data_IF_781266583981
#
_entry.id   IF_781266583981
#
_cell.length_a   1.000
_cell.length_b   1.000
_cell.length_c   1.000
_cell.angle_alpha   90.00
_cell.angle_beta   90.00
_cell.angle_gamma   90.00
#
_symmetry.space_group_name_H-M   'P 1'
#
loop_
_entity.id
_entity.type
_entity.pdbx_description
1 polymer ?
#
# COMPACT_ATOMS: atom_id res chain seq x y z
N UNK A 1 17.60 10.13 60.93
CA UNK A 1 17.77 11.46 60.83
C UNK A 1 17.01 12.11 59.30
N UNK A 2 16.41 12.75 59.05
CA UNK A 2 15.02 12.97 58.06
C UNK A 2 15.63 14.12 57.12
N UNK A 3 16.26 14.03 56.21
CA UNK A 3 16.48 14.96 55.35
C UNK A 3 15.38 15.24 55.05
N UNK A 4 15.21 16.39 54.89
CA UNK A 4 13.92 17.22 55.29
C UNK A 4 13.60 17.01 53.22
N UNK A 5 12.32 17.17 53.20
CA UNK A 5 11.75 17.34 51.63
C UNK A 5 12.28 19.04 50.79
N UNK A 6 12.30 19.57 51.92
CA UNK A 6 12.91 20.95 51.76
C UNK A 6 14.60 21.15 50.97
N UNK A 7 15.05 20.29 51.16
CA UNK A 7 16.52 19.82 51.59
C UNK A 7 16.89 19.65 49.42
N UNK A 8 15.89 18.28 48.99
CA UNK A 8 15.78 18.02 47.68
C UNK A 8 15.64 18.99 46.89
N UNK A 9 14.47 19.57 47.03
CA UNK A 9 14.13 21.00 46.33
C UNK A 9 15.20 21.77 45.79
N UNK A 10 15.85 21.97 47.01
CA UNK A 10 17.14 22.77 47.02
C UNK A 10 17.72 22.14 45.81
N UNK A 11 18.75 21.50 46.08
CA UNK A 11 19.62 20.48 45.52
C UNK A 11 19.43 20.09 43.69
N UNK A 12 17.54 20.01 44.06
CA UNK A 12 17.20 19.62 42.36
C UNK A 12 17.34 21.08 41.40
N UNK A 13 16.64 22.17 42.25
CA UNK A 13 17.08 23.05 41.60
C UNK A 13 18.74 24.22 41.32
N UNK A 14 19.24 23.28 42.15
CA UNK A 14 20.69 24.28 42.03
C UNK A 14 21.51 22.97 40.97
N UNK A 15 21.17 21.98 40.58
CA UNK A 15 21.48 20.86 39.77
C UNK A 15 21.12 21.42 38.67
N UNK A 16 19.54 22.03 38.45
CA UNK A 16 19.13 22.05 37.28
C UNK A 16 19.86 23.43 36.50
N UNK A 17 20.00 24.73 37.18
CA UNK A 17 20.59 25.91 37.15
C UNK A 17 22.13 25.14 36.57
N UNK A 18 23.09 24.79 37.30
CA UNK A 18 24.16 24.19 37.03
C UNK A 18 23.91 23.46 35.88
N UNK A 19 22.82 22.80 34.99
CA UNK A 19 22.94 22.37 33.86
C UNK A 19 22.97 23.04 32.51
N UNK A 20 21.70 23.92 33.23
CA UNK A 20 21.84 25.31 31.74
C UNK A 20 22.90 25.34 31.92
N UNK A 21 24.05 26.14 33.52
CA UNK A 21 24.96 26.46 32.80
C UNK A 21 26.28 25.70 31.85
N UNK A 22 26.13 24.47 31.98
CA UNK A 22 26.86 23.88 31.59
C UNK A 22 26.71 23.72 29.72
N UNK A 23 25.93 23.87 29.49
CA UNK A 23 24.80 23.77 28.70
C UNK A 23 25.43 25.00 27.85
N UNK A 24 25.42 25.99 28.14
CA UNK A 24 25.35 27.49 27.75
C UNK A 24 27.18 27.80 27.86
N UNK A 25 28.11 27.25 28.48
CA UNK A 25 29.22 27.09 28.03
C UNK A 25 30.39 26.40 27.03
N UNK A 26 29.02 25.31 26.49
CA UNK A 26 29.93 24.16 25.58
C UNK A 26 28.08 24.65 24.39
N UNK A 27 27.85 25.57 24.04
CA UNK A 27 26.84 26.02 23.34
C UNK A 27 26.75 24.82 21.88
N UNK A 28 28.03 24.89 20.82
CA UNK A 28 28.04 24.06 19.82
C UNK A 28 27.90 22.37 20.26
N UNK A 29 28.65 21.93 21.27
CA UNK A 29 28.84 20.41 21.60
C UNK A 29 26.84 20.12 21.82
N UNK A 30 26.41 20.90 22.89
CA UNK A 30 25.35 21.06 23.76
C UNK A 30 24.29 20.67 22.20
N UNK A 31 24.33 21.98 21.38
CA UNK A 31 23.61 21.88 20.57
C UNK A 31 23.49 20.70 19.08
N UNK A 32 24.83 19.99 19.05
CA UNK A 32 25.04 18.88 18.21
C UNK A 32 24.55 17.77 19.07
N UNK A 33 24.68 17.67 20.30
CA UNK A 33 24.04 16.68 20.94
C UNK A 33 22.70 16.44 20.94
N UNK A 34 21.88 17.95 21.44
CA UNK A 34 20.48 17.85 21.35
C UNK A 34 19.86 17.59 20.07
N UNK A 35 20.71 17.92 18.96
CA UNK A 35 20.30 17.90 17.32
C UNK A 35 20.18 16.40 16.89
N UNK A 36 21.20 15.84 17.51
CA UNK A 36 21.22 13.89 17.50
C UNK A 36 20.16 13.61 18.26
N UNK A 37 19.94 13.70 18.86
CA UNK A 37 18.59 13.37 20.18
C UNK A 37 17.34 13.60 19.34
N UNK A 38 17.14 14.92 19.04
CA UNK A 38 16.16 15.02 18.04
C UNK A 38 16.08 14.26 16.79
N UNK A 39 17.07 14.09 15.67
CA UNK A 39 16.46 13.60 14.84
C UNK A 39 16.31 11.89 15.28
N UNK A 40 17.25 11.05 16.27
CA UNK A 40 17.28 10.21 16.45
C UNK A 40 15.29 9.65 16.62
N UNK A 41 15.29 10.45 17.80
CA UNK A 41 13.36 10.62 17.89
C UNK A 41 12.25 10.83 17.34
N UNK A 42 12.76 12.08 16.21
CA UNK A 42 12.09 12.28 15.33
C UNK A 42 11.73 11.27 13.69
N UNK A 43 13.00 10.78 13.81
CA UNK A 43 12.96 9.25 13.04
C UNK A 43 12.00 8.53 12.78
N UNK A 44 12.44 8.08 14.31
CA UNK A 44 11.50 6.77 14.82
C UNK A 44 9.49 7.35 14.72
N UNK A 45 9.36 8.55 15.27
CA UNK A 45 8.02 8.60 15.61
C UNK A 45 7.43 8.80 14.08
N UNK A 46 8.54 9.61 13.04
CA UNK A 46 7.95 9.88 11.66
C UNK A 46 7.55 8.53 11.39
N UNK A 47 8.88 7.57 10.64
CA UNK A 47 8.63 6.23 10.36
C UNK A 47 7.47 5.52 10.62
N UNK A 48 7.54 5.62 12.09
CA UNK A 48 6.04 4.55 12.48
C UNK A 48 4.70 5.30 12.07
N UNK A 49 4.32 6.39 12.50
CA UNK A 49 3.48 6.99 12.12
C UNK A 49 3.46 7.02 10.75
N UNK A 50 4.29 7.45 9.80
CA UNK A 50 4.23 6.79 7.96
C UNK A 50 3.62 5.13 7.65
N UNK A 51 4.41 3.99 8.39
CA UNK A 51 3.69 3.42 8.13
C UNK A 51 2.51 2.84 8.98
N UNK A 52 2.09 3.03 10.00
CA UNK A 52 0.67 2.56 10.63
C UNK A 52 0.08 3.50 9.77
N UNK A 53 -0.17 4.78 8.97
CA UNK A 53 -0.79 5.31 7.70
C UNK A 53 -0.81 4.15 7.05
N UNK A 54 0.41 3.80 6.16
CA UNK A 54 0.10 3.09 5.12
C UNK A 54 -0.22 1.97 5.55
N UNK A 55 -0.29 0.80 6.32
CA UNK A 55 -0.81 0.23 6.79
C UNK A 55 -2.35 0.04 6.94
N UNK A 56 -2.69 1.50 7.14
CA UNK A 56 -4.41 1.12 7.46
C UNK A 56 -4.84 1.74 6.04
N UNK A 57 -4.20 2.45 5.43
CA UNK A 57 -4.59 2.58 4.04
C UNK A 57 -4.40 1.30 2.99
N UNK A 58 -3.69 0.08 3.10
CA UNK A 58 -3.22 -0.74 2.49
C UNK A 58 -4.48 -1.85 3.07
N UNK A 59 -5.03 -1.97 4.39
CA UNK A 59 -6.20 -2.17 4.85
C UNK A 59 -7.19 -2.20 4.32
N UNK A 60 -7.79 -0.66 4.43
CA UNK A 60 -8.87 0.32 3.49
C UNK A 60 -8.87 -0.66 2.01
N UNK A 61 -7.15 -0.70 1.43
CA UNK A 61 -7.17 -0.49 0.35
C UNK A 61 -8.07 -2.28 -0.44
N UNK A 62 -7.27 -3.07 0.42
CA UNK A 62 -7.70 -4.58 -0.02
C UNK A 62 -8.83 -4.81 0.36
N UNK A 63 -9.86 -3.95 0.94
CA UNK A 63 -11.31 -4.07 1.18
C UNK A 63 -11.71 -3.70 -0.05
N UNK A 64 -10.85 -3.57 -0.90
CA UNK A 64 -11.81 -3.20 -2.07
C UNK A 64 -12.12 -4.51 -3.24
N UNK A 65 -11.65 -5.28 -2.87
CA UNK A 65 -12.00 -6.79 -3.50
C UNK A 65 -12.87 -7.55 -2.31
N UNK A 66 -14.21 -8.65 -2.94
CA UNK A 66 -15.08 -8.97 -2.13
C UNK A 66 -14.45 -10.40 -1.69
N UNK A 67 -14.67 -10.15 -0.60
CA UNK A 67 -14.53 -11.27 0.83
C UNK A 67 -14.64 -13.08 -0.32
N UNK A 68 -13.24 -13.49 0.52
CA UNK A 68 -13.37 -14.62 -0.75
C UNK A 68 -12.87 -14.93 -2.18
N UNK A 69 -12.21 -14.24 -2.41
CA UNK A 69 -11.84 -14.13 -3.52
C UNK A 69 -10.52 -13.93 -3.72
N UNK A 70 -9.58 -14.67 -4.60
CA UNK A 70 -8.30 -14.95 -5.12
C UNK A 70 -8.43 -14.40 -6.89
N UNK A 71 -6.88 -13.77 -7.09
CA UNK A 71 -6.74 -13.72 -8.85
C UNK A 71 -5.70 -14.52 -9.37
N UNK A 72 -6.07 -14.99 -10.34
CA UNK A 72 -4.68 -15.56 -10.97
C UNK A 72 -4.46 -14.79 -11.95
N UNK A 73 -3.00 -14.53 -12.09
CA UNK A 73 -2.60 -13.60 -12.56
C UNK A 73 -1.03 -14.18 -13.36
N UNK A 74 -0.36 -14.01 -14.67
CA UNK A 74 1.16 -14.37 -15.29
C UNK A 74 2.29 -13.98 -13.82
N UNK A 75 2.06 -12.70 -13.61
CA UNK A 75 3.27 -12.23 -12.72
C UNK A 75 2.63 -11.83 -11.19
N UNK A 76 3.36 -12.45 -9.85
CA UNK A 76 3.16 -12.08 -8.71
C UNK A 76 3.39 -10.24 -8.91
N UNK A 77 2.42 -10.07 -7.57
CA UNK A 77 1.67 -8.32 -7.61
C UNK A 77 3.27 -7.40 -7.07
N UNK A 78 4.13 -7.91 -6.42
CA UNK A 78 5.24 -7.59 -5.74
C UNK A 78 6.39 -8.23 -5.98
N UNK A 79 7.31 -8.24 -6.44
CA UNK A 79 8.24 -8.21 -7.26
C UNK A 79 9.51 -7.91 -6.39
N UNK A 80 10.35 -8.67 -5.42
CA UNK A 80 11.31 -8.64 -5.02
C UNK A 80 12.29 -9.23 -5.55
N UNK A 81 13.12 -8.40 -6.12
CA UNK A 81 14.62 -9.36 -6.59
C UNK A 81 14.73 -10.02 -7.73
N UNK A 82 15.81 -10.36 -7.48
CA UNK A 82 15.91 -10.67 -9.74
C UNK A 82 15.66 -11.84 -10.05
N UNK A 83 14.19 -12.58 -10.24
CA UNK A 83 13.42 -12.96 -10.48
C UNK A 83 12.90 -13.27 -11.53
N UNK A 84 12.95 -11.65 -12.25
CA UNK A 84 12.09 -11.67 -13.37
C UNK A 84 12.22 -12.62 -14.62
N UNK A 85 13.73 -13.53 -14.72
CA UNK A 85 13.82 -14.19 -15.21
C UNK A 85 12.78 -15.09 -15.84
N UNK A 86 12.36 -15.50 -14.32
CA UNK A 86 11.70 -16.98 -14.34
C UNK A 86 10.33 -16.63 -14.77
N UNK A 87 9.64 -15.52 -14.78
CA UNK A 87 8.26 -15.07 -14.88
C UNK A 87 8.54 -14.75 -16.40
N UNK A 88 9.33 -14.12 -16.63
CA UNK A 88 9.26 -13.72 -18.34
C UNK A 88 8.85 -14.24 -19.23
N UNK A 89 9.08 -15.88 -19.06
CA UNK A 89 9.10 -17.14 -20.04
C UNK A 89 7.98 -17.64 -20.13
N UNK A 90 6.63 -17.12 -19.20
CA UNK A 90 5.49 -17.25 -18.84
C UNK A 90 4.98 -17.35 -19.76
N UNK A 91 4.01 -18.21 -20.43
CA UNK A 91 2.66 -17.71 -21.47
C UNK A 91 2.30 -17.04 -20.88
N UNK A 92 0.82 -15.97 -21.91
CA UNK A 92 0.30 -15.61 -21.44
C UNK A 92 -1.43 -16.08 -21.06
N UNK A 93 -2.10 -15.51 -20.05
CA UNK A 93 -3.39 -15.99 -19.62
C UNK A 93 -4.27 -15.33 -20.85
N UNK A 94 -4.77 -16.57 -21.58
CA UNK A 94 -5.54 -16.10 -22.55
C UNK A 94 -7.40 -15.66 -22.50
N UNK A 95 -7.93 -15.29 -23.25
CA UNK A 95 -9.51 -15.49 -23.25
C UNK A 95 -10.01 -16.53 -23.79
N UNK A 96 -9.33 -17.24 -24.13
CA UNK A 96 -9.69 -18.44 -24.38
C UNK A 96 -9.60 -19.74 -23.33
N UNK A 97 -8.57 -19.59 -22.54
CA UNK A 97 -8.19 -20.18 -21.27
C UNK A 97 -9.41 -20.06 -20.25
N UNK A 98 -9.61 -18.98 -20.17
CA UNK A 98 -10.57 -18.17 -19.34
C UNK A 98 -11.83 -18.55 -19.70
N UNK A 99 -12.43 -18.62 -20.94
CA UNK A 99 -13.75 -19.00 -20.89
C UNK A 99 -13.39 -20.83 -20.68
N UNK A 100 -13.19 -21.33 -21.05
CA UNK A 100 -12.23 -22.90 -20.65
C UNK A 100 -12.72 -23.06 -19.30
N UNK A 101 -12.00 -22.55 -18.55
CA UNK A 101 -11.95 -22.27 -17.03
C UNK A 101 -13.88 -22.33 -16.72
N UNK A 102 -14.32 -21.19 -17.06
CA UNK A 102 -15.12 -19.98 -16.58
C UNK A 102 -16.37 -21.65 -16.85
N UNK A 103 -16.14 -22.09 -17.99
CA UNK A 103 -17.55 -23.42 -18.54
C UNK A 103 -17.02 -24.50 -17.70
N UNK A 104 -15.87 -24.67 -17.26
CA UNK A 104 -15.93 -26.43 -16.34
C UNK A 104 -15.65 -26.06 -14.84
N UNK A 105 -15.50 -25.10 -14.32
CA UNK A 105 -15.52 -24.95 -12.67
C UNK A 105 -16.81 -24.91 -12.26
N UNK A 106 -16.94 -25.52 -11.27
CA UNK A 106 -18.18 -26.00 -10.89
C UNK A 106 -18.60 -25.82 -9.15
N UNK A 107 -17.20 -25.36 -8.85
CA UNK A 107 -17.06 -24.61 -7.06
C UNK A 107 -17.42 -23.36 -7.06
N UNK A 108 -16.79 -22.28 -7.62
CA UNK A 108 -16.75 -20.61 -8.00
C UNK A 108 -18.04 -20.37 -7.69
N UNK A 109 -18.52 -19.18 -6.89
CA UNK A 109 -18.86 -18.46 -7.32
C UNK A 109 -19.15 -17.18 -7.97
N UNK A 110 -18.37 -17.00 -8.99
CA UNK A 110 -18.18 -16.15 -10.12
C UNK A 110 -16.61 -16.65 -10.25
N UNK A 111 -16.54 -16.20 -11.31
CA UNK A 111 -15.40 -16.27 -12.57
C UNK A 111 -15.72 -15.11 -13.60
N UNK A 112 -13.92 -14.18 -13.00
CA UNK A 112 -14.80 -13.14 -14.18
C UNK A 112 -12.92 -12.65 -14.67
N UNK A 113 -13.09 -12.34 -15.82
CA UNK A 113 -11.92 -11.94 -16.89
C UNK A 113 -11.55 -10.56 -16.74
N UNK A 114 -10.40 -9.78 -16.34
CA UNK A 114 -10.44 -8.08 -16.53
C UNK A 114 -9.24 -8.41 -17.22
N UNK A 115 -8.77 -7.51 -17.88
CA UNK A 115 -7.25 -6.58 -18.78
C UNK A 115 -7.33 -5.06 -18.14
N UNK A 116 -6.42 -4.54 -18.16
CA UNK A 116 -6.16 -3.03 -18.18
C UNK A 116 -5.43 -2.20 -18.94
N UNK A 117 -5.68 -1.15 -19.44
CA UNK A 117 -4.63 -0.39 -19.89
C UNK A 117 -4.73 1.32 -19.31
N UNK A 118 -4.28 2.18 -19.95
CA UNK A 118 -4.82 3.90 -19.50
C UNK A 118 -4.88 4.28 -20.74
N UNK A 119 -5.66 5.47 -20.60
CA UNK A 119 -5.40 6.47 -21.94
C UNK A 119 -5.92 7.48 -21.77
N UNK A 120 -5.19 8.82 -22.35
CA UNK A 120 -5.68 10.19 -22.44
C UNK A 120 -6.63 10.19 -23.32
N UNK A 121 -7.07 9.94 -24.35
CA UNK A 121 -8.02 10.50 -25.45
C UNK A 121 -9.54 9.79 -25.16
N UNK A 122 -10.07 10.77 -24.17
CA UNK A 122 -11.53 10.61 -22.98
C UNK A 122 -12.17 11.73 -23.71
N UNK A 123 -13.11 11.41 -24.52
CA UNK A 123 -13.41 12.56 -24.89
C UNK A 123 -15.27 12.61 -25.59
N UNK A 124 -15.75 13.84 -24.78
CA UNK A 124 -17.43 13.97 -25.09
C UNK A 124 -17.68 15.21 -25.42
N UNK A 125 -18.41 15.43 -26.99
CA UNK A 125 -18.19 16.43 -27.66
C UNK A 125 -16.88 17.38 -27.49
N UNK A 126 -17.47 18.60 -26.99
CA UNK A 126 -15.87 19.86 -26.83
C UNK A 126 -15.25 19.19 -26.06
N UNK A 127 -15.18 18.40 -24.59
CA UNK A 127 -14.86 18.21 -23.46
C UNK A 127 -14.20 17.33 -23.41
N UNK A 128 -12.72 17.35 -22.96
CA UNK A 128 -11.71 16.25 -23.04
C UNK A 128 -11.05 15.50 -21.62
N UNK A 129 -10.93 14.78 -21.22
CA UNK A 129 -10.23 14.29 -20.18
C UNK A 129 -8.53 14.50 -20.01
N UNK A 130 -8.51 15.51 -19.78
CA UNK A 130 -6.38 15.45 -19.70
C UNK A 130 -5.71 14.25 -18.65
N UNK A 131 -6.14 14.53 -17.86
CA UNK A 131 -5.73 13.08 -16.90
C UNK A 131 -5.88 11.72 -17.41
N UNK A 132 -5.16 10.69 -17.10
CA UNK A 132 -4.81 9.45 -17.80
C UNK A 132 -5.70 8.91 -16.96
N UNK A 133 -7.21 8.04 -18.11
CA UNK A 133 -7.95 7.19 -17.46
C UNK A 133 -7.42 5.36 -17.36
N UNK A 134 -8.01 4.96 -16.23
CA UNK A 134 -7.89 3.75 -16.53
C UNK A 134 -9.03 2.66 -17.24
N UNK A 135 -8.66 2.24 -18.62
CA UNK A 135 -9.88 1.50 -19.68
C UNK A 135 -9.65 -0.28 -19.22
N UNK A 136 -10.61 -0.39 -18.46
CA UNK A 136 -10.55 -1.90 -18.10
C UNK A 136 -11.40 -2.72 -19.05
N UNK A 137 -10.94 -3.77 -19.76
CA UNK A 137 -12.25 -4.77 -20.08
C UNK A 137 -12.36 -5.74 -18.81
N UNK A 138 -13.52 -5.95 -18.93
CA UNK A 138 -14.47 -6.73 -18.18
C UNK A 138 -15.76 -7.50 -18.52
N UNK A 139 -15.69 -8.44 -17.45
CA UNK A 139 -17.13 -9.40 -18.14
C UNK A 139 -18.38 -9.20 -17.35
N UNK A 140 -19.46 -9.45 -16.66
CA UNK A 140 -20.90 -9.66 -16.20
C UNK A 140 -20.42 -9.24 -14.45
N UNK A 141 -19.04 -10.26 -14.43
CA UNK A 141 -18.12 -10.44 -13.04
C UNK A 141 -17.67 -9.34 -12.25
N UNK A 142 -17.08 -8.47 -13.30
CA UNK A 142 -16.26 -7.45 -13.20
C UNK A 142 -16.46 -6.00 -12.05
N UNK A 143 -17.75 -5.61 -12.24
CA UNK A 143 -18.07 -4.46 -10.72
C UNK A 143 -18.11 -5.25 -9.58
N UNK A 144 -18.96 -6.34 -9.75
CA UNK A 144 -18.99 -7.06 -8.39
C UNK A 144 -17.67 -7.44 -7.68
N UNK A 145 -17.00 -7.84 -8.43
CA UNK A 145 -15.57 -8.09 -7.75
C UNK A 145 -14.94 -6.92 -7.50
N UNK A 146 -14.77 -5.84 -7.76
CA UNK A 146 -14.21 -4.54 -7.17
C UNK A 146 -15.14 -3.71 -6.25
N UNK A 147 -16.42 -4.56 -5.40
CA UNK A 147 -16.75 -4.73 -4.23
C UNK A 147 -17.40 -3.02 -4.79
N UNK A 148 -18.02 -2.05 -5.97
CA UNK A 148 -18.64 -1.59 -6.37
C UNK A 148 -19.91 -1.94 -7.00
N UNK A 149 -20.83 -0.73 -6.81
CA UNK A 149 -22.02 -1.34 -7.37
C UNK A 149 -22.64 -0.02 -8.20
N UNK A 150 -23.65 -0.41 -9.28
CA UNK A 150 -24.12 0.33 -10.25
C UNK A 150 -24.99 1.44 -9.45
N UNK A 151 -24.66 2.93 -9.74
CA UNK A 151 -25.37 4.22 -9.60
C UNK A 151 -26.59 4.02 -9.94
N UNK A 152 -26.82 3.88 -11.04
CA UNK A 152 -27.57 3.59 -12.57
C UNK A 152 -27.03 2.58 -13.57
N UNK A 153 -28.54 2.57 -14.62
CA UNK A 153 -27.85 2.06 -15.52
C UNK A 153 -27.72 0.41 -15.91
N UNK A 154 -27.35 -0.08 -16.20
CA UNK A 154 -27.34 -2.19 -16.48
C UNK A 154 -25.59 -1.91 -16.22
N UNK A 155 -25.91 -3.29 -16.07
CA UNK A 155 -24.44 -4.00 -15.85
C UNK A 155 -24.20 -4.89 -17.42
N UNK A 156 -23.01 -5.09 -18.25
CA UNK A 156 -22.38 -6.05 -18.89
C UNK A 156 -23.89 -7.62 -19.00
N UNK A 157 -24.44 -7.88 -20.12
CA UNK A 157 -24.61 -8.84 -20.05
C UNK A 157 -23.95 -10.09 -21.09
N UNK A 158 -24.46 -10.85 -21.48
CA UNK A 158 -23.78 -11.72 -22.48
C UNK A 158 -23.33 -11.42 -23.65
N UNK A 159 -24.35 -11.45 -23.96
CA UNK A 159 -24.21 -10.13 -25.81
C UNK A 159 -23.32 -9.09 -26.14
N UNK A 160 -23.10 -8.52 -24.48
CA UNK A 160 -22.61 -7.38 -24.53
C UNK A 160 -21.14 -8.14 -24.69
N UNK A 161 -20.88 -8.92 -24.00
CA UNK A 161 -19.14 -9.58 -24.37
C UNK A 161 -19.03 -10.71 -25.96
N UNK A 162 -20.54 -11.14 -25.88
CA UNK A 162 -20.14 -12.26 -27.01
C UNK A 162 -20.38 -11.41 -28.30
N UNK A 163 -20.99 -10.27 -28.50
CA UNK A 163 -20.97 -9.66 -29.80
C UNK A 163 -19.48 -8.58 -29.80
N UNK A 164 -18.90 -8.11 -28.66
CA UNK A 164 -17.73 -7.58 -28.97
C UNK A 164 -18.46 -5.93 -29.21
N UNK A 165 -19.81 -5.52 -28.13
CA UNK A 165 -20.80 -4.18 -28.31
C UNK A 165 -19.51 -2.92 -27.63
N UNK A 166 -19.64 -1.85 -28.37
CA UNK A 166 -19.01 -0.96 -28.11
C UNK A 166 -19.76 -0.09 -27.42
N UNK A 167 -19.85 -0.61 -25.89
CA UNK A 167 -20.45 -0.03 -24.71
C UNK A 167 -19.46 0.05 -23.45
N UNK A 168 -19.92 1.11 -22.71
CA UNK A 168 -18.81 0.95 -21.04
C UNK A 168 -20.03 1.63 -19.75
N UNK A 169 -19.45 1.14 -19.06
CA UNK A 169 -19.21 1.31 -17.57
C UNK A 169 -19.22 2.42 -17.03
N UNK A 170 -18.95 4.02 -16.84
CA UNK A 170 -17.99 5.10 -16.46
C UNK A 170 -18.10 5.14 -14.43
N UNK A 171 -16.70 5.81 -14.12
CA UNK A 171 -16.85 5.35 -12.69
C UNK A 171 -17.21 7.08 -12.67
N UNK A 172 -17.52 7.62 -11.52
CA UNK A 172 -18.26 9.35 -11.16
C UNK A 172 -17.34 10.11 -11.59
N UNK A 173 -15.58 10.00 -11.86
CA UNK A 173 -14.89 10.92 -11.97
C UNK A 173 -15.33 11.83 -13.34
N UNK A 174 -15.69 10.52 -14.07
CA UNK A 174 -15.33 10.67 -15.96
C UNK A 174 -17.02 11.48 -15.86
N UNK A 175 -17.89 11.01 -14.98
CA UNK A 175 -19.19 11.68 -15.30
C UNK A 175 -18.93 13.12 -14.88
N UNK A 176 -18.26 13.80 -13.51
CA UNK A 176 -18.19 14.78 -13.31
C UNK A 176 -17.21 16.04 -14.55
N UNK A 177 -16.74 15.30 -14.47
CA UNK A 177 -15.39 15.43 -15.59
C UNK A 177 -16.26 16.36 -17.25
N UNK A 178 -17.00 14.74 -17.82
CA UNK A 178 -17.58 14.84 -19.32
C UNK A 178 -19.05 15.53 -19.39
N UNK A 179 -19.89 14.90 -18.17
CA UNK A 179 -21.36 15.04 -18.42
C UNK A 179 -21.60 15.81 -17.25
N UNK A 180 -21.19 16.84 -16.86
CA UNK A 180 -21.67 17.94 -15.70
C UNK A 180 -23.10 18.11 -15.84
N UNK A 181 -24.04 18.55 -16.34
CA UNK A 181 -25.21 18.72 -16.23
C UNK A 181 -26.22 18.20 -16.73
N UNK A 182 -25.47 16.67 -17.64
CA UNK A 182 -26.07 15.62 -18.27
C UNK A 182 -26.44 14.32 -17.67
N UNK A 183 -27.37 13.66 -17.84
CA UNK A 183 -27.71 12.57 -17.96
C UNK A 183 -26.34 11.48 -18.82
N UNK A 184 -25.56 10.71 -18.52
CA UNK A 184 -24.45 10.19 -19.30
C UNK A 184 -25.56 8.76 -19.73
N UNK A 185 -26.28 8.26 -19.10
CA UNK A 185 -26.68 7.01 -19.54
C UNK A 185 -27.21 7.17 -21.51
N UNK A 186 -26.68 6.08 -22.11
CA UNK A 186 -27.75 6.39 -23.53
C UNK A 186 -26.18 7.29 -24.80
N UNK A 187 -25.86 8.09 -23.78
CA UNK A 187 -24.75 8.91 -24.65
C UNK A 187 -23.50 8.50 -24.99
N UNK A 188 -23.02 8.84 -25.93
CA UNK A 188 -21.66 7.87 -27.45
C UNK A 188 -20.74 9.13 -26.72
N UNK A 189 -19.74 8.58 -26.40
CA UNK A 189 -18.38 9.02 -25.85
C UNK A 189 -17.24 8.53 -26.70
N UNK A 190 -15.86 9.22 -27.10
CA UNK A 190 -14.67 8.61 -27.21
C UNK A 190 -14.20 8.49 -26.46
N UNK A 191 -13.46 6.79 -26.91
CA UNK A 191 -12.19 6.39 -26.18
C UNK A 191 -11.33 5.83 -27.58
N UNK A 192 -9.92 6.73 -27.27
CA UNK A 192 -8.89 6.31 -28.31
C UNK A 192 -9.48 6.56 -29.95
N UNK A 193 -10.15 7.24 -29.68
CA UNK A 193 -11.05 7.60 -31.31
C UNK A 193 -12.22 6.54 -31.65
N UNK A 194 -12.57 5.33 -30.47
CA UNK A 194 -13.45 4.64 -31.00
C UNK A 194 -14.85 4.93 -30.15
N UNK A 195 -16.12 5.64 -30.69
CA UNK A 195 -17.52 6.24 -30.13
C UNK A 195 -17.88 4.81 -28.97
N UNK A 196 -17.69 5.04 -27.81
CA UNK A 196 -19.06 4.13 -26.85
C UNK A 196 -19.93 4.59 -26.24
N UNK A 197 -20.87 3.98 -26.52
CA UNK A 197 -22.55 4.40 -25.73
C UNK A 197 -22.67 4.01 -23.82
N UNK A 198 -22.28 4.83 -23.30
CA UNK A 198 -22.55 4.46 -21.71
C UNK A 198 -23.94 4.16 -21.55
N UNK A 199 -23.70 2.40 -20.75
CA UNK A 199 -24.99 1.96 -19.96
C UNK A 199 -24.76 2.06 -18.91
N UNK A 200 -23.68 2.22 -18.40
CA UNK A 200 -23.76 2.40 -16.33
C UNK A 200 -22.97 3.34 -16.05
N UNK A 201 -23.30 3.43 -15.15
CA UNK A 201 -22.34 4.89 -13.90
C UNK A 201 -22.04 3.55 -12.22
N UNK A 202 -20.85 3.94 -12.22
CA UNK A 202 -20.64 3.04 -10.93
C UNK A 202 -21.12 4.16 -9.62
N UNK A 203 -21.17 4.15 -8.53
CA UNK A 203 -21.18 4.42 -7.01
C UNK A 203 -19.99 5.10 -6.89
N UNK A 204 -19.70 6.19 -6.09
CA UNK A 204 -18.42 6.79 -6.21
C UNK A 204 -18.13 6.19 -4.59
N UNK A 205 -16.99 5.53 -5.48
CA UNK A 205 -15.62 5.04 -4.14
C UNK A 205 -14.80 5.88 -3.34
N UNK A 206 -14.64 7.28 -3.70
CA UNK A 206 -13.58 8.50 -3.30
C UNK A 206 -12.46 7.82 -3.73
N UNK A 207 -11.03 8.17 -2.46
CA UNK A 207 -9.84 8.08 -3.00
C UNK A 207 -9.13 6.97 -2.46
N UNK A 208 -8.02 6.44 -2.47
CA UNK A 208 -7.48 5.88 -1.68
C UNK A 208 -5.63 5.71 -2.33
N UNK A 209 -5.20 5.92 -1.61
CA UNK A 209 -3.55 6.34 -1.55
C UNK A 209 -3.34 7.66 -2.47
N UNK A 210 -4.34 9.03 -2.11
CA UNK A 210 -3.85 10.11 -2.92
C UNK A 210 -4.45 9.89 -4.55
N UNK A 211 -5.20 8.63 -4.37
CA UNK A 211 -5.76 8.20 -6.09
C UNK A 211 -7.13 8.16 -6.42
N UNK A 212 -7.27 8.47 -6.88
CA UNK A 212 -9.24 8.67 -7.58
C UNK A 212 -9.69 7.41 -7.27
N UNK A 213 -10.41 6.33 -6.89
CA UNK A 213 -10.79 5.11 -7.50
C UNK A 213 -12.10 5.06 -8.64
N UNK A 214 -12.34 6.25 -8.82
CA UNK A 214 -13.33 6.23 -10.02
C UNK A 214 -12.97 6.73 -11.13
N UNK A 215 -11.72 7.06 -11.58
CA UNK A 215 -11.25 7.63 -12.30
C UNK A 215 -11.67 6.63 -13.50
N UNK A 216 -12.03 5.94 -14.04
CA UNK A 216 -11.87 4.18 -14.57
C UNK A 216 -13.33 4.46 -15.61
N UNK A 217 -13.06 3.63 -16.75
CA UNK A 217 -13.90 3.24 -17.80
C UNK A 217 -14.12 1.51 -17.75
N UNK A 218 -14.76 0.64 -17.68
CA UNK A 218 -15.17 -0.58 -18.12
C UNK A 218 -16.06 -0.78 -19.46
N UNK A 219 -14.95 -1.46 -20.02
CA UNK A 219 -16.20 -1.83 -21.77
C UNK A 219 -15.75 -3.52 -21.82
N UNK A 220 -16.65 -3.95 -22.41
CA UNK A 220 -16.62 -5.32 -22.38
C UNK A 220 -14.85 -6.12 -22.71
N UNK A 221 -15.10 -7.41 -22.37
CA UNK A 221 -12.98 -7.84 -22.33
C UNK A 221 -13.06 -7.99 -23.52
N UNK A 222 -13.96 -8.57 -24.64
CA UNK A 222 -13.88 -9.30 -25.62
C UNK A 222 -13.43 -7.49 -26.54
N UNK A 223 -14.11 -6.68 -26.72
CA UNK A 223 -14.30 -5.50 -27.21
C UNK A 223 -12.58 -5.11 -26.23
N UNK A 224 -12.02 -4.98 -25.36
CA UNK A 224 -11.23 -4.72 -24.53
C UNK A 224 -9.74 -5.16 -25.62
N UNK A 225 -9.99 -6.74 -25.62
CA UNK A 225 -9.26 -7.24 -26.08
C UNK A 225 -8.99 -7.26 -28.13
N UNK A 226 -9.84 -6.81 -28.67
CA UNK A 226 -9.78 -6.73 -29.76
C UNK A 226 -9.08 -5.81 -30.03
N UNK A 227 -9.62 -4.28 -29.03
CA UNK A 227 -9.02 -2.66 -29.79
C UNK A 227 -8.08 -2.32 -29.06
N UNK A 228 -7.62 -2.80 -27.67
CA UNK A 228 -6.56 -2.39 -26.93
C UNK A 228 -5.46 -3.41 -26.04
N UNK A 229 -6.15 -4.61 -26.29
CA UNK A 229 -5.11 -5.72 -26.11
C UNK A 229 -3.81 -5.83 -27.38
N UNK A 230 -2.54 -5.72 -26.28
CA UNK A 230 -1.26 -6.04 -27.74
C UNK A 230 -0.55 -7.60 -27.22
N UNK A 231 0.13 -8.07 -28.21
CA UNK A 231 0.80 -9.64 -27.51
C UNK A 231 1.41 -9.86 -26.03
N UNK A 232 1.45 -8.76 -25.42
CA UNK A 232 1.72 -8.82 -23.97
C UNK A 232 1.03 -9.08 -23.37
N UNK A 233 0.20 -8.83 -23.36
CA UNK A 233 -1.31 -8.69 -22.48
C UNK A 233 -1.42 -9.74 -22.07
N UNK A 234 -1.62 -9.87 -21.10
CA UNK A 234 -2.16 -11.41 -20.11
C UNK A 234 -3.59 -10.88 -19.10
N UNK A 235 -4.33 -11.58 -19.44
CA UNK A 235 -6.10 -11.20 -18.86
C UNK A 235 -5.77 -11.43 -17.29
N UNK A 236 -5.48 -11.25 -16.09
CA UNK A 236 -6.25 -11.50 -15.19
C UNK A 236 -7.45 -12.61 -14.76
N UNK A 237 -7.56 -13.52 -14.08
CA UNK A 237 -8.50 -14.45 -13.93
C UNK A 237 -9.42 -13.81 -12.13
N UNK A 238 -10.35 -13.36 -12.40
CA UNK A 238 -10.80 -13.16 -10.72
C UNK A 238 -11.67 -14.31 -10.54
N UNK A 239 -11.59 -14.81 -9.02
CA UNK A 239 -12.40 -16.04 -8.39
C UNK A 239 -12.97 -15.48 -7.30
N UNK A 240 -14.46 -15.90 -7.07
CA UNK A 240 -15.19 -15.95 -5.94
C UNK A 240 -15.25 -17.24 -5.78
N UNK A 241 -15.29 -17.71 -4.34
CA UNK A 241 -15.57 -18.43 -3.72
C UNK A 241 -16.96 -18.36 -3.00
N UNK A 242 -18.14 -19.43 -2.87
CA UNK A 242 -19.51 -19.34 -2.01
C UNK A 242 -19.56 -19.02 -0.83
N UNK A 243 -18.24 -19.22 0.17
CA UNK A 243 -17.66 -18.72 1.29
C UNK A 243 -16.66 -19.33 1.57
N UNK A 244 -16.12 -18.98 2.82
CA UNK A 244 -15.13 -19.18 3.65
C UNK A 244 -14.22 -20.50 3.82
N UNK A 245 -15.86 -21.11 4.07
CA UNK A 245 -15.14 -22.49 4.14
C UNK A 245 -15.24 -23.62 2.92
N UNK A 246 -15.78 -22.99 1.62
CA UNK A 246 -15.82 -23.60 0.25
C UNK A 246 -14.24 -22.78 -0.49
N UNK A 247 -13.43 -21.66 0.46
CA UNK A 247 -12.13 -21.20 -0.27
C UNK A 247 -11.31 -22.06 -0.51
N UNK A 248 -10.67 -22.74 0.08
CA UNK A 248 -9.83 -23.59 -0.50
C UNK A 248 -9.93 -24.74 -1.55
N UNK A 249 -11.34 -25.35 -1.20
CA UNK A 249 -11.74 -26.64 -2.05
C UNK A 249 -11.50 -25.74 -3.81
N UNK A 250 -12.33 -24.69 -3.18
CA UNK A 250 -12.70 -23.98 -4.62
C UNK A 250 -11.19 -23.62 -5.70
N UNK A 251 -10.20 -22.96 -4.76
CA UNK A 251 -9.15 -22.69 -5.04
C UNK A 251 -8.55 -24.04 -5.48
N UNK A 252 -8.36 -25.11 -5.07
CA UNK A 252 -7.67 -26.05 -5.34
C UNK A 252 -8.50 -26.85 -6.98
N UNK A 253 -9.58 -26.69 -6.95
CA UNK A 253 -10.14 -26.95 -8.57
C UNK A 253 -10.14 -26.14 -9.44
N UNK A 254 -9.67 -25.28 -9.16
CA UNK A 254 -9.64 -23.84 -10.75
C UNK A 254 -7.97 -24.19 -11.01
N UNK A 255 -6.89 -24.51 -9.44
CA UNK A 255 -5.65 -24.75 -9.78
C UNK A 255 -5.62 -25.78 -10.80
N UNK A 256 -6.23 -27.00 -10.16
CA UNK A 256 -6.33 -28.19 -11.28
C UNK A 256 -6.85 -28.33 -12.76
N UNK A 257 -8.06 -27.24 -12.69
CA UNK A 257 -8.43 -27.12 -14.12
C UNK A 257 -7.86 -26.42 -14.92
N UNK A 258 -6.84 -25.40 -14.32
CA UNK A 258 -6.08 -24.44 -15.04
C UNK A 258 -5.04 -25.33 -15.58
N UNK A 259 -4.18 -25.81 -14.76
CA UNK A 259 -3.01 -26.33 -15.13
C UNK A 259 -3.28 -27.80 -16.33
N UNK A 260 -4.62 -28.11 -15.83
CA UNK A 260 -4.96 -29.27 -17.35
C UNK A 260 -5.63 -28.33 -18.52
N UNK A 261 -5.90 -27.05 -18.93
CA UNK A 261 -6.35 -26.17 -19.70
C UNK A 261 -4.70 -25.44 -20.39
N UNK A 262 -3.82 -25.29 -19.33
CA UNK A 262 -2.31 -24.92 -19.80
C UNK A 262 -1.79 -26.24 -20.58
N UNK A 263 -1.86 -27.16 -19.84
CA UNK A 263 -0.80 -28.30 -20.30
C UNK A 263 0.37 -28.35 -19.22
N UNK A 264 0.15 -27.83 -18.19
CA UNK A 264 1.60 -27.83 -17.11
C UNK A 264 1.75 -29.27 -16.67
N UNK A 265 3.01 -29.46 -16.75
CA UNK A 265 2.90 -31.26 -16.17
C UNK A 265 2.92 -31.10 -14.91
N UNK A 266 2.94 -32.37 -14.27
CA UNK A 266 2.45 -32.83 -12.71
C UNK A 266 3.25 -32.21 -11.85
N UNK A 267 4.65 -32.60 -12.05
CA UNK A 267 5.87 -32.44 -11.30
C UNK A 267 6.24 -30.73 -11.65
N UNK A 268 6.09 -29.74 -12.53
CA UNK A 268 6.54 -28.61 -12.92
C UNK A 268 5.36 -27.18 -11.72
N UNK A 269 6.16 -26.34 -11.15
CA UNK A 269 5.48 -25.67 -10.44
C UNK A 269 4.21 -24.66 -12.04
N UNK A 270 3.59 -24.08 -10.66
CA UNK A 270 2.67 -23.45 -11.31
C UNK A 270 2.88 -22.36 -12.56
N UNK A 271 2.78 -22.16 -13.71
CA UNK A 271 3.09 -21.07 -14.82
C UNK A 271 2.02 -20.04 -14.82
N UNK A 272 1.38 -19.45 -13.72
CA UNK A 272 1.12 -18.67 -13.49
C UNK A 272 0.47 -18.39 -11.41
N UNK A 273 0.33 -17.16 -11.24
CA UNK A 273 0.36 -16.85 -9.68
C UNK A 273 -0.75 -16.58 -9.53
N UNK A 274 -1.08 -16.98 -7.87
CA UNK A 274 -2.88 -16.82 -7.41
C UNK A 274 -2.13 -15.70 -6.55
N UNK A 275 -2.88 -14.43 -6.41
CA UNK A 275 -2.93 -13.82 -5.39
C UNK A 275 -4.28 -13.91 -4.92
N UNK A 276 -3.84 -14.03 -3.07
CA UNK A 276 -5.06 -13.45 -2.28
C UNK A 276 -4.84 -12.94 -1.75
N UNK A 277 -5.46 -12.05 -0.62
CA UNK A 277 -5.67 -11.28 0.29
C UNK A 277 -5.10 -11.32 1.55
N UNK A 278 -4.28 -12.33 1.71
CA UNK A 278 -3.87 -12.93 3.36
C UNK A 278 -2.40 -12.76 2.57
N UNK A 279 -2.36 -13.00 1.20
CA UNK A 279 -0.99 -13.28 0.74
C UNK A 279 -0.30 -11.43 0.22
N UNK A 280 -1.03 -10.70 -0.08
CA UNK A 280 -0.71 -9.52 0.07
C UNK A 280 -0.72 -8.78 1.13
N UNK A 281 -1.48 -9.22 2.25
CA UNK A 281 -1.32 -8.31 3.50
C UNK A 281 0.28 -9.51 3.68
N UNK A 282 0.63 -10.52 4.08
CA UNK A 282 1.72 -10.89 4.41
C UNK A 282 3.12 -10.45 3.76
N UNK A 283 3.12 -10.15 2.16
CA UNK A 283 4.29 -9.34 1.72
C UNK A 283 4.07 -8.45 2.10
N UNK A 284 3.18 -7.13 2.61
CA UNK A 284 3.23 -5.86 2.51
C UNK A 284 3.84 -5.62 4.36
N UNK A 285 3.06 -6.64 4.75
CA UNK A 285 3.84 -6.46 6.55
C UNK A 285 5.35 -7.36 6.51
N UNK A 286 5.62 -7.94 5.50
CA UNK A 286 6.92 -8.27 5.44
C UNK A 286 7.66 -7.40 5.21
N UNK A 287 7.59 -6.22 3.84
CA UNK A 287 8.57 -5.34 3.34
C UNK A 287 7.95 -4.11 4.69
N UNK A 288 7.30 -3.87 5.17
CA UNK A 288 6.91 -2.84 6.23
C UNK A 288 7.81 -3.12 7.28
N UNK A 289 7.81 -4.03 7.87
CA UNK A 289 8.87 -4.73 8.94
C UNK A 289 10.16 -4.82 8.71
N UNK A 290 10.59 -5.17 7.33
CA UNK A 290 11.62 -4.25 7.02
C UNK A 290 12.43 -2.88 7.16
N UNK A 291 11.41 -1.89 6.88
CA UNK A 291 11.63 -0.35 7.22
C UNK A 291 11.69 -0.34 8.26
N UNK A 292 10.74 -1.10 9.54
CA UNK A 292 10.58 -0.84 10.78
C UNK A 292 12.20 -1.38 11.14
N UNK A 293 12.71 -2.19 10.75
CA UNK A 293 13.83 -2.68 11.84
C UNK A 293 14.73 -1.60 10.90
N UNK A 294 14.72 -1.12 10.04
CA UNK A 294 16.39 -0.58 9.66
C UNK A 294 15.84 1.07 10.03
N UNK A 295 14.87 1.75 10.09
CA UNK A 295 14.77 3.11 11.40
C UNK A 295 14.80 2.81 12.58
N UNK A 296 14.76 1.35 12.95
CA UNK A 296 14.61 1.20 14.57
C UNK A 296 16.65 1.40 14.90
N UNK A 297 17.29 0.61 13.63
CA UNK A 297 18.98 0.57 13.43
C UNK A 297 19.23 1.90 13.31
N UNK A 298 18.85 3.02 12.85
CA UNK A 298 19.21 4.27 12.54
C UNK A 298 18.95 4.87 13.88
N UNK A 299 18.13 4.73 14.29
CA UNK A 299 17.78 5.53 15.62
C UNK A 299 18.65 5.22 16.53
N UNK A 300 19.03 3.69 16.83
CA UNK A 300 19.93 3.55 17.77
C UNK A 300 21.40 3.73 17.46
N UNK A 301 22.03 3.98 16.33
CA UNK A 301 23.32 4.34 16.13
C UNK A 301 23.31 6.01 16.30
N UNK A 302 21.71 6.71 16.17
CA UNK A 302 21.82 8.43 16.31
C UNK A 302 21.78 8.60 17.93
N UNK A 303 21.10 7.64 18.76
CA UNK A 303 21.03 7.84 20.01
C UNK A 303 22.89 7.71 20.74
N UNK A 304 23.04 6.36 20.45
CA UNK A 304 24.56 5.82 21.21
C UNK A 304 25.40 7.43 20.45
N UNK A 305 25.39 7.51 19.49
CA UNK A 305 26.40 8.72 18.83
C UNK A 305 26.31 10.09 19.94
N UNK A 306 24.64 10.63 20.57
CA UNK A 306 23.94 11.71 21.18
C UNK A 306 24.75 11.37 22.69
N UNK A 307 24.86 9.99 23.10
CA UNK A 307 25.26 9.73 24.10
C UNK A 307 26.29 9.86 24.22
N UNK A 308 27.31 9.49 23.36
CA UNK A 308 28.63 10.03 23.11
C UNK A 308 28.73 11.35 23.93
N UNK A 309 28.24 12.21 23.28
CA UNK A 309 28.26 13.59 23.25
C UNK A 309 28.42 13.87 24.27
N UNK A 310 27.17 13.44 25.04
CA UNK A 310 26.63 13.99 26.72
C UNK A 310 27.90 13.08 27.62
N UNK A 311 28.26 12.04 27.08
CA UNK A 311 29.28 11.69 27.57
C UNK A 311 30.80 12.69 28.33
N UNK A 312 31.04 12.76 26.52
CA UNK A 312 32.18 14.10 26.72
C UNK A 312 31.48 15.30 27.62
N UNK A 313 30.48 15.92 27.37
CA UNK A 313 30.22 17.01 28.02
C UNK A 313 30.29 17.20 29.83
N UNK A 314 29.86 15.61 30.23
CA UNK A 314 30.16 15.13 31.54
C UNK A 314 31.44 15.08 31.90
N UNK A 315 32.21 14.34 31.16
CA UNK A 315 33.79 14.20 31.51
C UNK A 315 34.05 15.38 31.67
N UNK A 316 34.10 16.59 30.78
CA UNK A 316 34.81 18.21 30.97
C UNK A 316 34.43 19.07 31.66
N UNK A 317 32.61 18.91 32.15
CA UNK A 317 32.48 19.37 33.62
C UNK A 317 33.17 18.73 34.98
N UNK A 318 33.22 17.61 34.53
CA UNK A 318 33.24 16.96 35.60
C UNK A 318 34.77 17.15 36.03
N UNK A 319 36.06 17.27 35.10
CA UNK A 319 37.27 17.67 35.14
C UNK A 319 37.44 18.86 35.57
N UNK A 320 36.93 20.23 35.19
CA UNK A 320 36.63 21.66 35.46
C UNK A 320 36.40 21.90 36.89
N UNK A 321 35.87 20.77 37.91
CA UNK A 321 35.40 20.69 38.97
C UNK A 321 36.09 20.07 39.78
N UNK A 322 37.40 19.13 39.36
CA UNK A 322 37.92 17.96 40.04
C UNK A 322 38.41 18.75 41.86
N UNK A 323 38.68 19.67 41.63
CA UNK A 323 39.07 20.85 42.95
C UNK A 323 38.15 21.04 44.02
N UNK A 324 36.87 21.06 43.05
CA UNK A 324 35.78 21.63 43.98
C UNK A 324 35.30 19.96 44.82
N UNK A 325 35.17 19.14 44.25
CA UNK A 325 34.97 17.60 44.18
C UNK A 325 35.64 17.08 45.18
N UNK A 326 36.93 17.73 45.41
CA UNK A 326 38.04 17.19 46.26
C UNK A 326 37.74 17.80 47.31
N UNK A 327 37.81 18.95 47.57
CA UNK A 327 37.53 19.78 48.56
C UNK A 327 36.10 19.25 49.61
N UNK A 328 35.00 18.88 48.73
CA UNK A 328 33.35 18.21 49.45
C UNK A 328 33.99 16.89 49.89
N UNK A 329 34.83 16.09 49.59
CA UNK A 329 35.07 14.59 49.24
C UNK A 329 36.03 14.93 50.79
N UNK A 330 37.14 15.89 51.19
CA UNK A 330 37.53 16.07 52.29
C UNK A 330 36.80 16.24 53.31
N UNK A 331 35.65 17.23 53.21
CA UNK A 331 34.86 17.84 54.63
C UNK A 331 33.64 16.68 54.70
N UNK A 332 33.69 15.02 53.61
CA UNK A 332 32.98 14.12 54.58
C UNK A 332 32.08 13.71 53.57
N UNK A 333 31.70 14.45 52.33
CA UNK A 333 30.62 14.13 51.19
C UNK A 333 30.47 12.77 51.10
N UNK A 334 29.86 12.13 51.29
CA UNK A 334 29.84 10.69 50.43
C UNK A 334 29.65 10.41 48.98
N UNK A 335 29.74 9.51 48.45
CA UNK A 335 29.83 9.08 46.67
C UNK A 335 28.62 9.76 46.46
N UNK A 336 27.62 9.36 47.16
CA UNK A 336 26.22 9.59 47.00
C UNK A 336 25.38 11.12 46.79
N UNK A 337 26.32 11.71 47.78
CA UNK A 337 25.99 13.18 47.43
C UNK A 337 26.83 14.06 46.46
N UNK A 338 27.96 13.56 46.45
CA UNK A 338 28.45 13.97 45.18
C UNK A 338 27.45 13.54 43.64
N UNK A 339 27.21 12.39 43.46
CA UNK A 339 26.50 11.89 42.11
C UNK A 339 25.21 12.36 42.36
N UNK A 340 24.53 12.71 43.54
CA UNK A 340 23.40 13.51 43.23
C UNK A 340 23.27 14.68 43.07
N UNK A 341 24.43 15.32 42.78
CA UNK A 341 25.02 16.94 42.66
C UNK A 341 25.41 17.43 41.20
N UNK A 342 25.73 15.57 40.56
CA UNK A 342 26.96 16.07 39.36
C UNK A 342 25.82 15.13 38.66
#
# INVERSE_FOLDING_TARGET
MIMGSRSIKNVLKESFWMAIDAIRKNKLRSGLTLLGISIGVFSVIGVMTAIRTLESSVASGLNVFAANTFIIQKYPEIQFGGDRKKYRNRPNITFNQYKKLKSRAKKPLLVSAVDGSYSRDIRYRDKEVINSVQIAGGDEGTIRFYNTFLYDGRNFVFDDIHYSKNVCIIGMDIVDRLFTNEDPLGKKMKINGLDYFVIGVTERQGEAFGESKDNFIVIPISTFIEKFSNQWNSIRIHVEASSELTYENTKDEVIGLLRSIRKVPPESDNDFEIITNTEMIDQFSGFTSGIKIFALSVSVIALVVAGIGIMNIMLVSVTERIKEIGIRKAIGATKKDILTQF
#
